data_IF_574839894004
#
_entry.id   IF_574839894004
#
_cell.length_a   1.000
_cell.length_b   1.000
_cell.length_c   1.000
_cell.angle_alpha   90.00
_cell.angle_beta   90.00
_cell.angle_gamma   90.00
#
_symmetry.space_group_name_H-M   'P 1'
#
loop_
_entity.id
_entity.type
_entity.pdbx_description
1 polymer ?
#
# COMPACT_ATOMS: atom_id res chain seq x y z
N UNK A 1 -37.32 -15.76 7.19
CA UNK A 1 -37.96 -16.17 8.41
C UNK A 1 -36.34 -15.75 9.10
N UNK A 2 -36.63 -15.08 10.42
CA UNK A 2 -35.63 -14.39 11.29
C UNK A 2 -34.26 -15.37 11.61
N UNK A 3 -33.05 -15.85 11.05
CA UNK A 3 -32.17 -16.74 10.98
C UNK A 3 -31.60 -16.26 12.53
N UNK A 4 -31.56 -15.42 12.98
CA UNK A 4 -30.91 -14.69 13.98
C UNK A 4 -31.91 -15.05 15.09
N UNK A 5 -33.16 -15.14 15.20
CA UNK A 5 -34.16 -15.72 16.45
C UNK A 5 -34.24 -17.43 16.32
N UNK A 6 -33.53 -18.29 15.13
CA UNK A 6 -33.65 -19.64 15.31
C UNK A 6 -32.56 -20.14 15.86
N UNK A 7 -31.36 -19.26 15.58
CA UNK A 7 -29.89 -19.49 16.08
C UNK A 7 -29.92 -19.06 17.32
N UNK A 8 -30.47 -18.07 17.98
CA UNK A 8 -30.01 -17.51 19.44
C UNK A 8 -31.17 -18.00 20.76
N UNK A 9 -32.27 -19.01 20.32
CA UNK A 9 -33.20 -19.48 21.24
C UNK A 9 -33.06 -20.40 21.82
N UNK A 10 -32.10 -21.27 21.86
CA UNK A 10 -31.69 -22.72 22.29
C UNK A 10 -31.32 -21.72 23.48
N UNK A 11 -30.05 -20.79 23.04
CA UNK A 11 -29.09 -20.30 23.92
C UNK A 11 -29.54 -19.11 25.09
N UNK A 12 -30.91 -18.54 24.66
CA UNK A 12 -31.30 -17.99 26.26
C UNK A 12 -32.02 -18.84 26.62
N UNK A 13 -32.86 -20.13 26.36
CA UNK A 13 -33.35 -21.31 27.05
C UNK A 13 -32.18 -21.83 28.11
N UNK A 14 -31.16 -21.91 27.15
CA UNK A 14 -29.82 -22.86 28.40
C UNK A 14 -29.23 -21.71 29.09
N UNK A 15 -29.62 -20.74 29.14
CA UNK A 15 -29.00 -19.52 30.52
C UNK A 15 -29.89 -19.26 31.12
N UNK A 16 -31.13 -19.10 30.82
CA UNK A 16 -32.16 -19.15 31.84
C UNK A 16 -32.62 -19.67 32.70
N UNK A 17 -32.36 -21.30 32.54
CA UNK A 17 -32.68 -22.96 32.58
C UNK A 17 -31.04 -22.97 33.78
N UNK A 18 -30.40 -22.40 33.73
CA UNK A 18 -28.54 -22.63 34.29
C UNK A 18 -29.25 -21.83 35.84
N UNK A 19 -29.73 -20.10 35.37
CA UNK A 19 -29.72 -19.57 36.46
C UNK A 19 -30.78 -20.20 37.51
N UNK A 20 -31.84 -21.17 37.45
CA UNK A 20 -32.56 -21.69 38.29
C UNK A 20 -31.80 -22.65 39.11
N UNK A 21 -30.85 -23.59 38.21
CA UNK A 21 -29.76 -24.54 38.74
C UNK A 21 -28.98 -24.47 39.24
N UNK A 22 -28.07 -23.60 39.00
CA UNK A 22 -26.79 -22.99 39.57
C UNK A 22 -27.03 -21.73 40.76
N UNK A 23 -27.83 -21.28 40.95
CA UNK A 23 -28.38 -20.98 42.23
C UNK A 23 -28.51 -22.10 43.86
N UNK A 24 -28.97 -23.07 43.42
CA UNK A 24 -28.90 -23.92 44.45
C UNK A 24 -27.76 -24.53 44.90
N UNK A 25 -26.57 -24.59 44.00
CA UNK A 25 -25.27 -25.35 44.41
C UNK A 25 -24.31 -24.94 44.74
N UNK A 26 -24.19 -23.28 44.26
CA UNK A 26 -23.14 -22.79 44.40
C UNK A 26 -23.54 -21.03 45.67
N UNK A 27 -23.64 -21.76 46.84
CA UNK A 27 -23.59 -21.38 47.96
C UNK A 27 -22.11 -20.14 48.52
N UNK A 28 -22.25 -19.11 47.67
CA UNK A 28 -21.34 -18.01 48.17
C UNK A 28 -21.66 -17.04 46.91
N UNK A 29 -22.15 -15.90 47.86
CA UNK A 29 -22.26 -14.40 46.76
C UNK A 29 -21.13 -13.70 46.11
N UNK A 30 -19.81 -14.04 46.24
CA UNK A 30 -18.77 -14.03 45.31
C UNK A 30 -18.81 -14.73 44.07
N UNK A 31 -19.62 -15.83 43.48
CA UNK A 31 -19.47 -16.28 42.59
C UNK A 31 -20.93 -15.36 41.37
N UNK A 32 -21.75 -15.48 42.65
CA UNK A 32 -23.27 -14.98 41.61
C UNK A 32 -22.17 -13.82 40.97
N UNK A 33 -21.62 -12.38 42.28
CA UNK A 33 -21.32 -11.44 41.49
C UNK A 33 -19.99 -11.29 40.43
N UNK A 34 -19.62 -12.78 40.34
CA UNK A 34 -18.31 -12.81 39.48
C UNK A 34 -19.13 -13.32 38.02
N UNK A 35 -19.77 -13.84 37.99
CA UNK A 35 -21.23 -14.23 36.74
C UNK A 35 -21.80 -13.06 36.28
N UNK A 36 -22.29 -12.17 37.06
CA UNK A 36 -22.76 -10.94 36.82
C UNK A 36 -22.16 -10.14 36.10
N UNK A 37 -20.73 -9.85 36.72
CA UNK A 37 -19.25 -9.17 35.97
C UNK A 37 -19.17 -9.88 34.71
N UNK A 38 -18.78 -11.11 34.47
CA UNK A 38 -18.34 -11.46 33.39
C UNK A 38 -20.05 -11.50 31.95
N UNK A 39 -20.63 -11.68 32.85
CA UNK A 39 -22.21 -11.51 31.76
C UNK A 39 -22.42 -9.51 31.32
N UNK A 40 -21.86 -9.37 32.02
CA UNK A 40 -21.89 -7.72 32.10
C UNK A 40 -20.79 -7.33 30.87
N UNK A 41 -19.41 -7.61 31.50
CA UNK A 41 -18.62 -7.91 30.28
C UNK A 41 -18.37 -8.46 28.72
N UNK A 42 -19.17 -9.54 28.64
CA UNK A 42 -19.42 -10.19 27.27
C UNK A 42 -20.62 -9.53 26.47
N UNK A 43 -21.79 -8.75 27.50
CA UNK A 43 -23.06 -8.06 26.91
C UNK A 43 -22.41 -6.75 26.31
N UNK A 44 -21.61 -5.98 27.01
CA UNK A 44 -20.71 -4.95 26.62
C UNK A 44 -19.84 -4.86 25.82
N UNK A 45 -19.13 -6.11 25.55
CA UNK A 45 -18.14 -6.51 24.25
C UNK A 45 -19.12 -6.70 23.04
N UNK A 46 -20.53 -7.33 23.07
CA UNK A 46 -20.99 -8.29 22.07
C UNK A 46 -21.98 -6.68 21.68
N UNK A 47 -22.12 -5.35 22.30
CA UNK A 47 -22.72 -4.50 22.34
C UNK A 47 -22.56 -3.97 20.87
N UNK A 48 -24.00 -3.23 20.04
CA UNK A 48 -23.67 -2.84 19.19
C UNK A 48 -22.71 -1.81 18.15
N UNK A 49 -22.66 -0.54 19.04
CA UNK A 49 -22.17 0.33 19.23
C UNK A 49 -20.37 0.19 19.77
N UNK A 50 -19.67 -1.18 19.67
CA UNK A 50 -18.63 -1.96 20.02
C UNK A 50 -18.05 -2.41 18.67
N UNK A 51 -16.59 -2.36 18.47
CA UNK A 51 -15.91 -2.91 17.62
C UNK A 51 -16.19 -4.64 17.32
N UNK A 52 -16.58 -5.77 18.40
CA UNK A 52 -17.55 -6.61 18.11
C UNK A 52 -18.49 -6.98 17.74
N UNK A 53 -19.29 -6.43 18.08
CA UNK A 53 -20.82 -6.05 17.93
C UNK A 53 -21.00 -5.47 16.61
N UNK A 54 -20.36 -4.38 15.92
CA UNK A 54 -20.76 -4.08 14.99
C UNK A 54 -20.58 -5.50 13.68
N UNK A 55 -19.30 -6.27 14.34
CA UNK A 55 -18.59 -6.82 13.27
C UNK A 55 -19.75 -8.09 13.01
N UNK A 56 -20.47 -8.54 13.90
CA UNK A 56 -21.23 -9.63 14.38
C UNK A 56 -22.64 -9.03 14.44
N UNK A 57 -23.08 -7.88 14.01
CA UNK A 57 -23.93 -7.39 13.80
C UNK A 57 -24.28 -7.42 12.36
N UNK A 58 -26.21 -7.90 12.43
CA UNK A 58 -26.67 -7.92 10.70
C UNK A 58 -26.13 -7.25 9.76
N UNK A 59 -25.91 -7.29 8.66
CA UNK A 59 -25.01 -6.42 7.87
C UNK A 59 -23.62 -6.05 7.86
N UNK A 60 -23.10 -6.27 9.01
CA UNK A 60 -21.78 -6.35 9.66
C UNK A 60 -20.80 -6.86 8.46
N UNK A 61 -19.38 -7.17 9.42
CA UNK A 61 -18.27 -8.02 8.59
C UNK A 61 -18.17 -9.29 8.61
N UNK A 62 -18.67 -9.67 9.55
CA UNK A 62 -19.22 -11.50 9.55
C UNK A 62 -20.28 -11.85 8.57
N UNK A 63 -21.34 -11.06 8.92
CA UNK A 63 -22.30 -11.53 8.54
C UNK A 63 -22.02 -11.39 6.88
N UNK A 64 -21.65 -10.02 6.26
CA UNK A 64 -21.34 -10.44 4.70
C UNK A 64 -19.97 -11.40 4.47
N UNK A 65 -19.06 -11.36 5.67
CA UNK A 65 -18.11 -12.80 5.27
C UNK A 65 -18.55 -14.22 4.99
N UNK A 66 -19.47 -14.31 6.03
CA UNK A 66 -20.49 -15.53 6.04
C UNK A 66 -21.69 -16.01 5.21
N UNK A 67 -22.37 -14.56 4.32
CA UNK A 67 -23.30 -14.73 3.45
C UNK A 67 -23.13 -15.88 2.58
N UNK A 68 -24.24 -15.92 2.01
CA UNK A 68 -24.37 -16.98 0.87
C UNK A 68 -23.73 -16.42 -0.27
N UNK A 69 -22.83 -17.56 -0.81
CA UNK A 69 -21.53 -16.75 -1.87
C UNK A 69 -21.19 -15.74 -1.08
N UNK A 70 -21.08 -15.65 -0.53
CA UNK A 70 -19.81 -14.83 0.22
C UNK A 70 -18.00 -15.18 0.04
N UNK A 71 -17.27 -14.22 0.33
CA UNK A 71 -15.80 -14.14 0.14
C UNK A 71 -15.38 -15.24 1.15
N UNK A 72 -15.93 -16.31 2.79
CA UNK A 72 -15.20 -16.71 3.29
C UNK A 72 -15.98 -18.14 2.24
N UNK A 73 -17.59 -18.32 2.12
CA UNK A 73 -17.57 -19.51 1.77
C UNK A 73 -17.18 -20.30 0.24
N UNK A 74 -17.08 -18.81 -0.72
CA UNK A 74 -16.23 -19.36 -1.98
C UNK A 74 -14.23 -19.36 -1.70
N UNK A 75 -13.99 -18.79 -0.63
CA UNK A 75 -12.79 -19.08 -0.14
C UNK A 75 -12.51 -20.83 0.13
N UNK A 76 -13.52 -21.27 1.31
CA UNK A 76 -13.43 -22.48 1.62
C UNK A 76 -14.53 -23.36 0.85
N UNK A 77 -14.90 -23.18 0.03
CA UNK A 77 -16.31 -23.73 -1.17
C UNK A 77 -15.12 -25.00 -1.98
N UNK A 78 -15.47 -26.39 -1.93
CA UNK A 78 -14.65 -27.25 -2.84
C UNK A 78 -14.41 -26.42 -3.90
N UNK A 79 -13.63 -26.62 -4.36
CA UNK A 79 -12.79 -25.98 -5.84
C UNK A 79 -12.28 -24.21 -5.75
N UNK A 80 -12.49 -23.82 -3.96
CA UNK A 80 -12.38 -22.68 -3.50
C UNK A 80 -10.58 -22.39 -4.18
N UNK A 81 -10.32 -20.61 -3.51
CA UNK A 81 -9.15 -20.48 -3.45
C UNK A 81 -7.92 -21.42 -2.79
N UNK A 82 -8.75 -21.68 -0.96
CA UNK A 82 -8.41 -21.89 -0.49
C UNK A 82 -7.76 -24.00 -0.47
N UNK A 83 -8.71 -24.37 -1.30
CA UNK A 83 -8.87 -25.70 -1.68
C UNK A 83 -8.09 -26.09 -2.72
N UNK A 84 -8.22 -25.17 -3.84
CA UNK A 84 -6.86 -25.04 -4.79
C UNK A 84 -5.21 -24.79 -4.47
N UNK A 85 -5.15 -24.37 -3.77
CA UNK A 85 -3.80 -23.97 -3.49
C UNK A 85 -3.40 -24.97 -1.98
N UNK A 86 -3.92 -26.07 -1.18
CA UNK A 86 -4.12 -26.87 -0.95
C UNK A 86 -3.77 -28.18 -1.17
N UNK A 87 -4.72 -28.67 -2.34
CA UNK A 87 -4.83 -29.68 -3.25
C UNK A 87 -3.66 -30.42 -3.67
N UNK A 88 -4.20 -31.48 -3.83
CA UNK A 88 -2.58 -32.42 -4.32
C UNK A 88 -1.71 -32.27 -5.13
N UNK A 89 -0.69 -31.52 -5.44
CA UNK A 89 -0.16 -30.90 -6.40
C UNK A 89 -0.24 -29.48 -6.63
N UNK A 90 -1.18 -29.03 -6.18
CA UNK A 90 -1.58 -27.39 -5.66
C UNK A 90 -0.30 -26.76 -5.31
N UNK A 91 -0.23 -25.35 -5.56
CA UNK A 91 1.12 -24.11 -5.11
C UNK A 91 1.75 -24.77 -3.78
N UNK A 92 1.11 -25.03 -2.63
CA UNK A 92 1.44 -25.50 -1.29
C UNK A 92 2.04 -26.73 -1.68
N UNK A 93 1.21 -27.48 -1.68
CA UNK A 93 2.31 -28.91 -2.08
C UNK A 93 3.08 -29.12 -2.84
N UNK A 94 3.67 -28.19 -4.07
CA UNK A 94 4.66 -28.46 -4.85
C UNK A 94 5.59 -27.32 -3.94
N UNK A 95 5.61 -26.43 -3.43
CA UNK A 95 6.18 -25.26 -2.85
C UNK A 95 6.63 -26.58 -1.58
N UNK A 96 6.48 -26.68 -0.72
CA UNK A 96 6.53 -27.62 0.46
C UNK A 96 7.23 -28.93 -0.14
N UNK A 97 6.78 -29.91 -1.27
CA UNK A 97 7.48 -30.90 -1.78
C UNK A 97 9.14 -30.76 -1.77
N UNK A 98 9.44 -32.59 -1.22
CA UNK A 98 10.97 -32.90 -1.41
C UNK A 98 11.74 -31.93 -2.41
N UNK A 99 12.40 -31.34 -2.36
CA UNK A 99 13.36 -30.38 -3.59
C UNK A 99 12.27 -29.47 -4.25
N UNK A 100 11.11 -28.70 -3.54
CA UNK A 100 10.69 -27.94 -3.89
C UNK A 100 11.01 -26.30 -3.72
N UNK A 101 10.56 -25.13 -4.29
CA UNK A 101 11.21 -23.99 -4.07
C UNK A 101 11.68 -23.69 -2.23
N UNK A 102 10.48 -24.13 -1.05
CA UNK A 102 10.82 -23.44 0.06
C UNK A 102 12.21 -24.60 0.43
N UNK A 103 12.15 -25.63 0.17
CA UNK A 103 13.04 -26.76 0.41
C UNK A 103 14.83 -26.65 0.38
N UNK A 104 14.60 -25.67 -1.27
CA UNK A 104 16.22 -25.07 -1.97
C UNK A 104 16.37 -23.70 -1.46
N UNK A 105 15.37 -23.22 -1.00
CA UNK A 105 15.51 -21.40 -0.55
C UNK A 105 15.90 -22.00 1.17
N UNK A 106 15.69 -23.10 1.89
CA UNK A 106 15.94 -23.16 3.70
C UNK A 106 16.34 -24.64 3.63
N UNK A 107 17.18 -25.07 2.57
CA UNK A 107 17.91 -25.96 2.38
C UNK A 107 19.79 -25.61 3.24
N UNK A 108 20.32 -26.20 3.99
CA UNK A 108 21.49 -26.00 4.37
C UNK A 108 22.56 -25.77 2.94
N UNK A 109 23.28 -24.38 3.22
CA UNK A 109 24.03 -23.66 1.84
C UNK A 109 22.84 -23.65 0.92
N UNK A 110 21.30 -23.33 1.10
CA UNK A 110 20.87 -22.32 0.38
C UNK A 110 20.60 -21.15 -0.02
N UNK A 111 19.52 -20.63 -0.70
CA UNK A 111 19.83 -19.01 -0.85
C UNK A 111 19.40 -18.29 0.66
N UNK A 112 18.41 -18.84 1.62
CA UNK A 112 18.58 -18.45 2.70
C UNK A 112 19.48 -18.37 3.40
N UNK A 113 19.89 -19.89 4.10
CA UNK A 113 20.99 -19.61 4.28
C UNK A 113 22.29 -18.95 4.02
N UNK A 114 22.92 -18.80 2.85
CA UNK A 114 23.83 -17.59 2.75
C UNK A 114 23.32 -16.37 2.39
N UNK A 115 21.92 -15.45 2.36
CA UNK A 115 21.48 -14.11 2.64
C UNK A 115 21.62 -13.74 4.18
N UNK A 116 21.37 -15.05 5.42
CA UNK A 116 21.16 -14.81 6.71
C UNK A 116 22.25 -15.26 6.88
N UNK A 117 23.06 -16.16 6.77
CA UNK A 117 24.72 -16.63 7.61
C UNK A 117 25.44 -15.39 7.97
N UNK A 118 26.72 -15.59 8.61
CA UNK A 118 27.63 -13.98 8.99
C UNK A 118 27.80 -14.26 7.70
N UNK A 119 28.51 -12.29 7.46
CA UNK A 119 28.93 -12.12 6.28
C UNK A 119 28.36 -12.39 5.37
N UNK A 120 26.91 -12.41 5.19
CA UNK A 120 26.17 -12.98 4.20
C UNK A 120 25.49 -11.92 3.84
N UNK A 121 24.68 -11.37 2.63
CA UNK A 121 23.88 -10.27 2.63
C UNK A 121 23.23 -9.37 3.11
N UNK A 122 22.42 -9.98 3.93
CA UNK A 122 21.57 -9.49 5.18
C UNK A 122 22.77 -8.58 5.98
N UNK A 123 23.25 -9.62 6.55
CA UNK A 123 24.45 -9.12 7.41
C UNK A 123 25.22 -7.73 6.93
N UNK A 124 25.66 -7.62 5.33
CA UNK A 124 25.92 -6.46 5.19
C UNK A 124 25.71 -5.12 4.67
N UNK A 125 23.44 -5.81 4.77
CA UNK A 125 22.92 -4.67 4.08
C UNK A 125 22.57 -3.89 5.71
N UNK A 126 22.20 -4.95 6.29
CA UNK A 126 22.29 -4.29 8.04
C UNK A 126 23.13 -3.90 9.26
N UNK A 127 24.22 -4.17 8.68
CA UNK A 127 25.38 -3.80 9.41
C UNK A 127 25.23 -2.21 9.60
N UNK A 128 26.46 -2.12 10.62
CA UNK A 128 26.48 -0.61 10.68
C UNK A 128 27.89 -0.19 10.06
N UNK A 129 27.36 1.01 9.07
CA UNK A 129 28.03 1.28 7.71
C UNK A 129 27.36 0.57 6.70
N UNK A 130 26.57 -0.30 6.99
CA UNK A 130 25.84 -1.22 5.63
C UNK A 130 25.10 -0.26 4.45
N UNK A 131 24.34 -1.08 3.53
CA UNK A 131 23.89 -0.20 2.65
C UNK A 131 22.35 0.70 3.07
N UNK A 132 21.57 -0.20 3.92
CA UNK A 132 20.54 0.22 4.35
C UNK A 132 20.81 1.73 5.33
N UNK A 133 22.22 1.41 6.74
CA UNK A 133 22.21 2.50 6.76
C UNK A 133 22.74 3.82 6.00
N UNK A 134 23.68 3.63 5.12
CA UNK A 134 23.95 4.61 4.14
C UNK A 134 22.81 4.90 3.65
N UNK A 135 21.94 4.45 3.11
CA UNK A 135 20.61 5.32 2.56
C UNK A 135 20.10 5.90 3.27
N UNK A 136 19.74 5.51 4.49
CA UNK A 136 18.54 6.50 5.42
C UNK A 136 19.19 7.20 6.70
N UNK A 137 20.42 7.42 7.02
CA UNK A 137 21.37 8.22 7.57
C UNK A 137 21.23 9.50 6.98
N UNK A 138 21.53 10.10 7.98
CA UNK A 138 21.70 11.97 8.06
C UNK A 138 22.57 12.40 6.51
N UNK A 139 21.58 13.40 5.83
CA UNK A 139 22.43 13.58 4.26
C UNK A 139 23.09 12.28 3.48
N UNK A 140 22.23 10.90 3.71
CA UNK A 140 22.29 9.79 2.99
C UNK A 140 21.37 10.00 1.92
N UNK A 141 21.58 9.21 1.08
CA UNK A 141 20.61 8.62 -0.47
C UNK A 141 19.53 9.23 -0.12
N UNK A 142 18.72 8.69 0.78
CA UNK A 142 17.13 8.62 0.40
C UNK A 142 17.19 10.48 1.22
N UNK A 143 17.71 11.33 1.66
CA UNK A 143 17.91 12.39 2.00
C UNK A 143 18.03 13.47 0.65
N UNK A 144 19.31 13.10 0.46
CA UNK A 144 19.37 13.67 -1.25
C UNK A 144 18.50 13.58 -2.25
N UNK A 145 17.30 12.90 -1.97
CA UNK A 145 16.42 12.32 -3.28
C UNK A 145 15.26 13.24 -2.75
N UNK A 146 14.93 13.22 -1.29
CA UNK A 146 14.22 14.17 -1.21
C UNK A 146 14.48 15.20 -1.30
N UNK A 147 15.64 15.92 -0.94
CA UNK A 147 16.07 17.00 -1.31
C UNK A 147 16.13 17.79 -2.58
N UNK A 148 16.26 16.84 -3.55
CA UNK A 148 15.83 16.90 -4.79
C UNK A 148 14.32 16.68 -5.18
N UNK A 149 13.32 16.32 -4.88
CA UNK A 149 11.93 17.10 -5.17
C UNK A 149 11.71 17.80 -4.66
N UNK A 150 12.30 18.16 -3.55
CA UNK A 150 11.49 19.58 -2.96
C UNK A 150 12.05 20.82 -3.91
N UNK A 151 13.60 20.51 -4.59
CA UNK A 151 13.69 21.48 -5.40
C UNK A 151 13.61 21.73 -6.57
N UNK A 152 13.10 20.15 -7.73
CA UNK A 152 12.00 20.33 -8.62
C UNK A 152 10.75 20.72 -8.48
N UNK A 153 10.39 20.21 -7.45
CA UNK A 153 8.66 21.13 -6.88
C UNK A 153 9.02 22.82 -6.98
N UNK A 154 10.31 23.39 -6.79
CA UNK A 154 10.62 24.73 -6.53
C UNK A 154 10.43 25.10 -8.46
N UNK A 155 11.44 24.34 -8.94
CA UNK A 155 11.63 24.62 -10.32
C UNK A 155 10.62 24.43 -11.76
N UNK A 156 9.66 23.88 -10.88
CA UNK A 156 8.24 23.18 -12.13
C UNK A 156 7.11 24.16 -12.28
N UNK A 157 7.31 25.46 -11.34
CA UNK A 157 6.10 26.62 -12.32
C UNK A 157 7.33 27.41 -12.83
N UNK A 158 8.35 27.92 -12.51
CA UNK A 158 9.10 28.52 -13.42
C UNK A 158 9.38 27.84 -14.93
N UNK A 159 9.66 26.61 -14.66
CA UNK A 159 9.57 25.90 -16.45
C UNK A 159 8.25 25.49 -16.92
N UNK A 160 7.54 25.97 -16.29
CA UNK A 160 6.30 25.69 -16.91
C UNK A 160 5.79 27.80 -17.74
N UNK A 161 5.94 28.81 -16.65
CA UNK A 161 6.21 30.02 -17.18
C UNK A 161 7.10 30.08 -18.47
N UNK A 162 8.61 29.43 -18.30
CA UNK A 162 9.43 29.49 -19.51
C UNK A 162 8.63 28.61 -20.79
N UNK A 163 8.24 28.11 -20.39
CA UNK A 163 7.51 27.14 -21.77
C UNK A 163 6.42 27.69 -22.34
N UNK A 164 5.65 28.74 -21.55
CA UNK A 164 4.59 29.60 -22.18
C UNK A 164 5.21 31.16 -22.63
N UNK A 165 6.26 31.48 -22.40
CA UNK A 165 7.19 32.91 -22.52
C UNK A 165 8.03 32.29 -23.75
N UNK A 166 8.91 31.29 -24.14
CA UNK A 166 9.65 30.67 -25.16
C UNK A 166 8.75 31.05 -26.46
N UNK A 167 7.18 30.64 -26.68
CA UNK A 167 6.59 30.66 -27.95
C UNK A 167 6.29 32.27 -28.66
N UNK A 168 6.06 32.98 -27.50
CA UNK A 168 6.03 34.47 -27.62
C UNK A 168 6.76 35.30 -28.17
N UNK A 169 8.11 34.55 -27.64
CA UNK A 169 8.97 35.67 -27.71
C UNK A 169 9.91 35.35 -28.86
N UNK A 170 9.66 34.14 -29.81
CA UNK A 170 9.73 32.94 -30.84
C UNK A 170 8.93 34.06 -32.12
N UNK A 171 7.70 34.39 -31.93
CA UNK A 171 7.12 34.87 -32.83
C UNK A 171 7.56 36.16 -33.04
N UNK A 172 7.78 37.36 -31.85
CA UNK A 172 8.21 38.20 -31.50
C UNK A 172 9.73 38.29 -32.90
N UNK A 173 10.36 37.78 -32.71
CA UNK A 173 12.03 37.17 -33.38
C UNK A 173 11.60 36.99 -34.68
N UNK A 174 10.43 36.05 -34.98
CA UNK A 174 9.81 35.72 -36.52
C UNK A 174 9.66 37.02 -37.19
N UNK A 175 8.88 38.07 -36.40
CA UNK A 175 8.10 39.28 -36.93
C UNK A 175 8.92 40.37 -37.10
N UNK A 176 9.96 40.06 -36.02
CA UNK A 176 11.37 41.18 -36.27
C UNK A 176 12.19 40.94 -37.35
N UNK A 177 12.23 39.55 -37.45
CA UNK A 177 12.97 39.29 -39.03
C UNK A 177 12.00 39.63 -39.99
N UNK A 178 10.87 39.30 -40.16
CA UNK A 178 10.22 40.21 -41.31
C UNK A 178 9.90 41.16 -41.45
N UNK A 179 10.42 42.25 -40.77
CA UNK A 179 10.20 43.72 -40.60
C UNK A 179 11.64 44.17 -41.28
N UNK A 180 12.77 43.55 -40.59
CA UNK A 180 14.17 43.79 -40.57
C UNK A 180 15.04 43.46 -42.37
N UNK A 181 14.27 42.41 -42.85
CA UNK A 181 14.44 41.36 -43.92
C UNK A 181 14.78 42.44 -45.06
N UNK A 182 13.44 43.40 -45.35
CA UNK A 182 13.37 43.95 -46.52
C UNK A 182 14.54 45.40 -46.31
N UNK A 183 15.22 46.03 -45.29
CA UNK A 183 15.98 47.11 -44.58
C UNK A 183 17.49 46.63 -45.38
N UNK A 184 17.84 45.26 -44.71
CA UNK A 184 18.76 44.41 -45.15
C UNK A 184 19.63 43.99 -46.73
N UNK A 185 18.08 44.16 -47.50
CA UNK A 185 17.68 43.66 -48.47
C UNK A 185 18.32 45.44 -49.68
N UNK A 186 17.69 46.37 -48.50
CA UNK A 186 17.75 47.77 -49.29
C UNK A 186 19.55 48.21 -48.89
N UNK A 187 19.93 47.88 -47.75
CA UNK A 187 21.77 48.15 -47.52
C UNK A 187 22.28 47.40 -48.58
N UNK A 188 22.37 46.17 -48.92
CA UNK A 188 23.03 44.97 -50.16
C UNK A 188 23.05 45.88 -51.26
N UNK A 189 21.64 46.17 -51.63
CA UNK A 189 21.77 47.00 -53.06
C UNK A 189 22.18 48.67 -53.11
N UNK A 190 22.85 49.02 -52.33
CA UNK A 190 23.83 50.53 -51.96
C UNK A 190 24.90 50.11 -52.78
N UNK A 191 25.21 50.72 -53.77
CA UNK A 191 26.46 50.27 -54.52
C UNK A 191 27.49 51.27 -53.72
N UNK A 192 28.39 50.71 -53.22
CA UNK A 192 29.64 51.22 -52.64
C UNK A 192 30.21 51.82 -53.55
N UNK A 193 30.00 52.81 -53.78
CA UNK A 193 30.70 53.78 -54.68
C UNK A 193 32.06 54.33 -54.86
N UNK A 194 32.74 52.56 -55.15
CA UNK A 194 34.40 52.41 -55.27
C UNK A 194 34.60 54.13 -55.96
N UNK A 195 34.99 54.88 -55.14
CA UNK A 195 35.81 55.84 -55.95
C UNK A 195 36.70 55.73 -56.63
N UNK A 196 36.93 55.66 -57.72
CA UNK A 196 37.83 55.21 -58.97
C UNK A 196 38.25 57.09 -59.02
N UNK A 197 39.38 57.19 -58.38
CA UNK A 197 40.41 58.44 -58.36
C UNK A 197 40.81 57.79 -59.82
N UNK A 198 40.74 58.17 -60.71
CA UNK A 198 41.21 58.24 -62.32
C UNK A 198 42.01 59.34 -62.60
N UNK A 199 43.31 58.97 -62.08
CA UNK A 199 44.77 59.83 -63.03
C UNK A 199 44.51 61.59 -63.37
N UNK A 200 45.17 62.26 -63.07
CA UNK A 200 45.49 63.40 -63.35
C UNK A 200 46.84 63.39 -63.23
#
# INVERSE_FOLDING_TARGET
MDLAVVVTYPLRVAVATTRASLSSYLGTSLGIASIDRLAAAVNELIAPDRPLGRMIARDGVLDRLMAEDGPLERLLSEDGALDRIAATEGVLDRLLAPGGALDRLTTEGGLLDHLLRPGGLADRMLSDDGYVEKLVADGGTLDQLVALGATLETIQPRLAELAEIIPALSASADALGQAVGPLGELAGRIPLARRRSAVG
#
